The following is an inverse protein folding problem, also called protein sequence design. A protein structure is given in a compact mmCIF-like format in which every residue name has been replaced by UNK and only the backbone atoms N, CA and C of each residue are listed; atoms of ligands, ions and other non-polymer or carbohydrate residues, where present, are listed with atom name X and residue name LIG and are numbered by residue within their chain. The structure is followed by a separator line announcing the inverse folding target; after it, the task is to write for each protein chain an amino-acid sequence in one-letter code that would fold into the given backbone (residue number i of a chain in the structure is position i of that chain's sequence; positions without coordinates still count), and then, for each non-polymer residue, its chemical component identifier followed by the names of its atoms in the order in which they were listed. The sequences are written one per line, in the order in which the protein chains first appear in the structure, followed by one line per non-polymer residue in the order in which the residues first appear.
data_IF_047042894357
#
_entry.id   IF_047042894357
#
_cell.length_a   1.000
_cell.length_b   1.000
_cell.length_c   1.000
_cell.angle_alpha   90.00
_cell.angle_beta   90.00
_cell.angle_gamma   90.00
#
_symmetry.space_group_name_H-M   'P 1'
#
loop_
_entity.id
_entity.type
_entity.pdbx_description
1 polymer ?
#
# COMPACT_ATOMS: atom_id res chain seq x y z
N UNK A 1 14.94 -2.63 24.47
CA UNK A 1 16.02 -3.17 24.08
C UNK A 1 16.00 -3.03 22.73
N UNK A 2 16.54 -2.39 22.37
CA UNK A 2 16.81 -2.07 20.65
C UNK A 2 18.02 -3.63 20.42
N UNK A 3 17.46 -4.77 19.33
CA UNK A 3 18.30 -5.68 18.85
C UNK A 3 18.84 -4.92 17.81
N UNK A 4 20.05 -4.72 17.98
CA UNK A 4 20.94 -4.10 16.45
C UNK A 4 21.36 -5.60 15.46
N UNK A 5 20.73 -5.45 14.84
CA UNK A 5 20.52 -6.64 13.55
C UNK A 5 22.16 -6.41 13.04
N UNK A 6 23.17 -5.40 13.10
CA UNK A 6 24.51 -5.28 13.09
C UNK A 6 25.42 -6.33 13.23
N UNK A 7 25.07 -7.03 14.35
CA UNK A 7 25.74 -8.24 15.06
C UNK A 7 25.79 -9.68 13.99
N UNK A 8 24.24 -9.52 13.36
CA UNK A 8 24.34 -10.72 12.63
C UNK A 8 24.57 -10.59 11.80
N UNK A 9 24.50 -9.29 10.45
CA UNK A 9 25.51 -8.95 9.48
C UNK A 9 26.65 -8.65 9.37
N UNK A 10 27.32 -9.45 10.16
CA UNK A 10 29.72 -9.16 9.85
C UNK A 10 29.59 -10.52 9.89
N UNK A 11 28.96 -11.88 10.07
CA UNK A 11 29.08 -13.06 9.40
C UNK A 11 28.50 -13.47 7.82
N UNK A 12 29.65 -13.43 7.71
CA UNK A 12 29.01 -13.51 5.78
C UNK A 12 28.33 -14.70 5.18
N UNK A 13 28.84 -15.98 5.82
CA UNK A 13 28.51 -17.08 5.50
C UNK A 13 27.09 -17.53 6.57
N UNK A 14 26.90 -16.99 7.45
CA UNK A 14 26.14 -17.00 8.24
C UNK A 14 24.74 -16.10 7.67
N UNK A 15 25.11 -15.22 7.05
CA UNK A 15 24.51 -14.38 6.51
C UNK A 15 23.88 -15.00 4.92
N UNK A 16 24.64 -15.47 3.99
CA UNK A 16 24.67 -16.34 2.73
C UNK A 16 23.31 -17.48 3.20
N UNK A 17 23.74 -18.08 4.68
CA UNK A 17 22.75 -19.15 4.78
C UNK A 17 20.99 -18.94 5.22
N UNK A 18 21.10 -17.93 5.85
CA UNK A 18 19.74 -17.21 6.37
C UNK A 18 19.20 -16.62 5.23
N UNK A 19 19.94 -15.96 4.19
CA UNK A 19 19.25 -14.95 3.11
C UNK A 19 18.83 -16.17 1.66
N UNK A 20 18.99 -17.88 2.20
CA UNK A 20 18.53 -18.92 1.16
C UNK A 20 17.77 -19.50 1.64
N UNK A 21 17.23 -19.63 3.35
CA UNK A 21 16.46 -20.23 3.94
C UNK A 21 15.07 -18.72 3.99
N UNK A 22 16.12 -17.81 3.88
CA UNK A 22 14.33 -16.68 3.34
C UNK A 22 13.66 -16.67 2.23
N UNK A 23 14.80 -16.81 1.14
CA UNK A 23 14.39 -16.96 -0.02
C UNK A 23 13.32 -18.19 -0.23
N UNK A 24 13.80 -19.41 0.04
CA UNK A 24 13.20 -20.54 -0.07
C UNK A 24 11.76 -20.59 1.07
N UNK A 25 11.90 -20.11 1.46
CA UNK A 25 10.64 -19.78 3.08
C UNK A 25 9.52 -18.55 1.52
N UNK A 26 10.11 -17.28 1.52
CA UNK A 26 9.70 -16.60 0.90
C UNK A 26 8.42 -17.28 -0.54
N UNK A 27 9.37 -17.86 -1.07
CA UNK A 27 8.85 -18.62 -1.53
C UNK A 27 7.77 -19.74 -2.05
N UNK A 28 7.76 -20.69 -0.79
CA UNK A 28 7.01 -21.62 -0.02
C UNK A 28 5.76 -20.52 0.41
N UNK A 29 5.93 -19.78 1.14
CA UNK A 29 4.63 -18.14 1.29
C UNK A 29 3.73 -17.68 0.18
N UNK A 30 4.85 -17.87 -1.06
CA UNK A 30 3.91 -17.08 -2.22
C UNK A 30 4.31 -16.18 -2.09
N UNK A 31 5.22 -15.57 -1.57
CA UNK A 31 5.87 -13.79 -1.81
C UNK A 31 6.44 -13.68 -2.84
N UNK A 32 5.77 -14.15 -4.17
CA UNK A 32 5.84 -14.21 -5.66
C UNK A 32 5.85 -12.86 -6.46
N UNK A 33 6.69 -12.73 -7.48
CA UNK A 33 6.50 -11.81 -8.34
C UNK A 33 6.83 -12.35 -9.91
N UNK A 34 5.90 -11.88 -11.06
CA UNK A 34 6.46 -12.40 -12.26
C UNK A 34 7.94 -11.29 -12.64
N UNK A 35 8.99 -12.52 -13.55
CA UNK A 35 10.12 -11.97 -14.11
C UNK A 35 10.00 -10.85 -15.03
N UNK A 36 10.90 -10.16 -14.67
CA UNK A 36 11.10 -8.42 -15.89
C UNK A 36 11.06 -9.10 -17.08
N UNK A 37 11.50 -10.55 -17.75
CA UNK A 37 11.91 -10.72 -18.53
C UNK A 37 10.16 -11.65 -19.44
N UNK A 38 9.60 -11.85 -18.96
CA UNK A 38 8.20 -12.32 -18.90
C UNK A 38 6.73 -11.81 -17.69
N UNK A 39 6.78 -10.26 -18.28
CA UNK A 39 5.68 -9.74 -17.44
C UNK A 39 4.41 -10.77 -17.47
N UNK A 40 3.98 -11.20 -18.44
CA UNK A 40 2.87 -11.45 -18.98
C UNK A 40 2.25 -12.77 -18.53
N UNK A 41 3.65 -13.79 -18.14
CA UNK A 41 3.81 -15.50 -18.21
C UNK A 41 3.96 -15.37 -16.87
N UNK A 42 3.27 -16.61 -16.21
CA UNK A 42 3.25 -17.20 -14.51
C UNK A 42 4.24 -18.44 -14.66
N UNK A 43 4.59 -18.89 -16.03
CA UNK A 43 5.43 -20.25 -15.96
C UNK A 43 6.68 -20.15 -15.10
N UNK A 44 7.39 -18.93 -14.94
CA UNK A 44 8.47 -18.75 -14.34
C UNK A 44 8.65 -17.44 -13.55
N UNK A 45 8.74 -17.61 -12.15
CA UNK A 45 8.51 -16.42 -11.12
C UNK A 45 9.22 -16.05 -10.01
N UNK A 46 9.61 -15.48 -9.01
CA UNK A 46 10.79 -15.27 -8.68
C UNK A 46 9.93 -14.61 -7.06
N UNK A 47 11.06 -14.36 -6.30
CA UNK A 47 10.53 -13.94 -5.00
C UNK A 47 10.25 -12.30 -4.96
N UNK A 48 9.53 -11.17 -4.74
CA UNK A 48 9.73 -10.35 -4.84
C UNK A 48 10.69 -9.54 -3.69
N UNK A 49 11.20 -8.36 -3.80
CA UNK A 49 12.10 -8.17 -3.09
C UNK A 49 11.55 -8.25 -1.70
N UNK A 50 12.65 -8.37 -0.58
CA UNK A 50 12.22 -8.17 0.89
C UNK A 50 13.67 -7.75 1.75
N UNK A 51 13.28 -7.45 2.71
CA UNK A 51 14.32 -7.06 3.76
C UNK A 51 14.39 -8.45 4.53
N UNK A 52 15.97 -8.93 4.53
CA UNK A 52 16.11 -10.01 5.84
C UNK A 52 15.31 -10.04 7.04
N UNK A 53 15.92 -8.81 7.55
CA UNK A 53 15.24 -8.40 8.97
C UNK A 53 14.09 -7.25 8.63
N UNK A 54 13.46 -7.21 9.92
CA UNK A 54 12.08 -6.24 10.16
C UNK A 54 12.77 -4.83 10.78
N UNK A 55 12.45 -3.99 9.63
CA UNK A 55 12.74 -2.74 9.70
C UNK A 55 12.33 -2.23 11.73
N UNK A 56 13.13 -1.69 12.36
CA UNK A 56 12.66 -1.27 13.37
C UNK A 56 11.88 0.53 13.43
N UNK A 57 10.54 0.11 13.86
CA UNK A 57 9.19 1.35 14.10
C UNK A 57 9.29 1.09 14.95
N UNK A 58 9.16 2.88 16.00
CA UNK A 58 8.51 3.44 17.33
C UNK A 58 7.27 2.66 17.04
N UNK A 59 7.25 2.26 18.28
CA UNK A 59 5.54 1.65 18.81
C UNK A 59 4.05 2.54 18.39
N UNK A 60 4.47 3.79 19.10
CA UNK A 60 4.31 5.15 19.52
C UNK A 60 3.65 5.66 17.95
N UNK A 61 4.82 5.52 16.99
CA UNK A 61 4.46 6.28 15.63
C UNK A 61 3.96 5.50 14.75
N UNK A 62 3.82 4.05 15.08
CA UNK A 62 3.04 3.06 14.26
C UNK A 62 1.52 3.33 15.04
N UNK A 63 1.08 2.92 15.95
CA UNK A 63 -0.17 3.13 16.95
C UNK A 63 -0.79 4.65 16.28
N UNK A 64 -0.47 5.80 16.46
CA UNK A 64 -0.49 6.73 15.32
C UNK A 64 -0.65 6.77 14.26
N UNK A 65 0.10 6.41 13.31
CA UNK A 65 -0.31 5.93 12.32
C UNK A 65 -1.65 5.32 11.45
N UNK A 66 -1.93 3.94 12.22
CA UNK A 66 -2.84 3.29 12.58
C UNK A 66 -4.15 4.27 13.04
N UNK A 67 -4.17 5.30 14.14
CA UNK A 67 -5.45 6.27 14.54
C UNK A 67 -6.05 7.21 13.66
N UNK A 68 -4.87 7.83 13.05
CA UNK A 68 -4.92 8.72 11.48
C UNK A 68 -5.36 8.09 10.46
N UNK A 69 -5.92 6.92 10.41
CA UNK A 69 -6.13 6.35 9.03
C UNK A 69 -7.30 6.36 8.46
N UNK A 70 -7.95 6.25 9.46
CA UNK A 70 -9.56 6.83 9.35
C UNK A 70 -9.42 7.98 8.78
N UNK A 71 -9.21 9.20 9.59
CA UNK A 71 -9.31 10.51 9.57
C UNK A 71 -9.32 10.85 7.98
N UNK A 72 -8.16 10.34 8.01
CA UNK A 72 -7.68 10.57 6.11
C UNK A 72 -8.72 10.01 4.76
N UNK A 73 -9.05 8.81 5.02
CA UNK A 73 -9.59 7.93 4.51
C UNK A 73 -11.51 8.91 4.08
N UNK A 74 -11.75 9.82 5.56
CA UNK A 74 -12.44 10.71 5.65
C UNK A 74 -12.59 11.56 4.52
N UNK A 75 -11.47 12.32 5.28
CA UNK A 75 -10.70 13.58 4.42
C UNK A 75 -10.66 13.25 2.87
N UNK A 76 -10.27 12.28 2.39
CA UNK A 76 -10.13 11.74 0.91
C UNK A 76 -11.82 11.66 0.23
N UNK A 77 -12.53 11.39 1.06
CA UNK A 77 -13.54 10.87 0.55
C UNK A 77 -14.48 12.77 0.49
N UNK A 78 -14.70 13.39 1.31
CA UNK A 78 -15.32 14.62 1.46
C UNK A 78 -14.44 15.46 0.07
N UNK A 79 -13.52 15.51 0.01
CA UNK A 79 -12.49 15.93 -0.90
C UNK A 79 -12.77 15.83 -2.01
N UNK A 80 -13.36 14.51 -2.78
CA UNK A 80 -13.28 13.78 -3.86
C UNK A 80 -14.58 14.20 -4.41
N UNK A 81 -15.50 14.65 -3.04
CA UNK A 81 -16.80 14.78 -3.40
C UNK A 81 -17.34 16.26 -3.77
N UNK A 82 -16.36 16.96 -3.28
CA UNK A 82 -16.40 18.48 -3.18
C UNK A 82 -15.80 18.80 -4.95
N UNK A 83 -16.23 18.67 -5.73
CA UNK A 83 -15.98 19.20 -7.16
C UNK A 83 -15.58 20.86 -7.21
N UNK A 84 -16.03 21.84 -6.20
CA UNK A 84 -15.77 23.58 -6.59
C UNK A 84 -14.80 23.22 -5.63
N UNK A 85 -13.92 22.53 -4.59
CA UNK A 85 -12.94 22.40 -4.48
C UNK A 85 -11.86 22.19 -4.75
N UNK A 86 -12.11 21.11 -5.66
CA UNK A 86 -11.36 19.79 -6.89
C UNK A 86 -10.73 21.16 -8.15
N UNK A 87 -11.58 22.10 -8.22
CA UNK A 87 -12.05 22.56 -9.81
C UNK A 87 -10.94 23.82 -9.07
N UNK A 88 -10.95 24.30 -7.93
CA UNK A 88 -10.08 25.65 -7.73
C UNK A 88 -8.90 25.34 -7.41
N UNK A 89 -8.83 24.08 -7.02
CA UNK A 89 -7.17 23.39 -6.33
C UNK A 89 -6.54 23.31 -7.63
N UNK A 90 -6.75 22.31 -8.60
CA UNK A 90 -6.33 21.97 -10.12
C UNK A 90 -6.34 22.99 -10.85
N UNK A 91 -6.91 24.21 -10.48
CA UNK A 91 -7.50 25.25 -11.94
C UNK A 91 -5.64 25.56 -13.03
N UNK A 92 -4.57 26.01 -11.84
CA UNK A 92 -3.13 26.10 -12.26
C UNK A 92 -2.81 25.09 -12.77
N UNK A 93 -3.19 23.71 -11.90
CA UNK A 93 -2.29 22.31 -12.44
C UNK A 93 -2.78 21.87 -14.26
N UNK A 94 -4.46 22.01 -14.40
CA UNK A 94 -4.96 21.59 -15.59
C UNK A 94 -4.45 21.92 -16.65
N UNK A 95 -3.99 23.38 -16.62
CA UNK A 95 -3.59 24.37 -17.36
C UNK A 95 -1.74 24.31 -18.28
N UNK A 96 -1.36 23.45 -17.55
CA UNK A 96 -0.37 22.92 -17.57
C UNK A 96 0.00 21.52 -17.61
N UNK A 97 -0.21 20.73 -17.17
CA UNK A 97 -0.36 19.53 -17.70
C UNK A 97 -1.84 18.45 -18.07
N UNK A 98 -1.25 18.35 -19.01
CA UNK A 98 -2.32 17.76 -20.13
C UNK A 98 -3.11 16.27 -19.75
N UNK A 99 -2.29 15.38 -18.57
CA UNK A 99 -2.72 14.47 -18.57
C UNK A 99 -3.69 14.56 -17.34
N UNK A 100 -3.54 15.21 -16.24
CA UNK A 100 -4.75 15.84 -15.23
C UNK A 100 -5.76 16.59 -15.70
N UNK A 101 -6.05 17.22 -16.70
CA UNK A 101 -6.53 18.03 -17.80
C UNK A 101 -7.71 16.76 -18.14
N UNK A 102 -6.94 15.84 -18.97
CA UNK A 102 -7.85 15.11 -19.21
C UNK A 102 -8.66 13.82 -17.75
N UNK A 103 -8.19 13.96 -16.83
CA UNK A 103 -8.92 12.98 -15.94
C UNK A 103 -9.66 14.11 -15.45
N UNK A 104 -9.52 15.69 -15.10
CA UNK A 104 -10.39 16.49 -14.75
C UNK A 104 -11.80 16.78 -15.51
N UNK A 105 -11.42 15.85 -17.12
CA UNK A 105 -12.68 16.55 -18.07
C UNK A 105 -13.62 15.37 -18.10
N UNK A 106 -13.03 13.98 -18.01
CA UNK A 106 -13.97 12.71 -17.52
C UNK A 106 -14.66 12.75 -15.90
N UNK A 107 -14.14 13.78 -15.15
CA UNK A 107 -14.40 13.72 -13.69
C UNK A 107 -15.91 14.70 -14.07
N UNK A 108 -15.58 16.36 -14.96
CA UNK A 108 -16.82 16.83 -15.08
C UNK A 108 -17.80 15.98 -15.99
N UNK A 109 -17.40 15.12 -16.90
CA UNK A 109 -18.38 15.16 -17.53
C UNK A 109 -19.30 13.44 -16.97
N UNK A 110 -18.91 12.45 -16.19
CA UNK A 110 -19.44 11.95 -15.10
C UNK A 110 -20.22 12.68 -13.99
N UNK A 111 -19.90 13.75 -13.45
CA UNK A 111 -20.28 14.65 -12.64
C UNK A 111 -22.23 15.24 -13.64
N UNK A 112 -21.86 15.56 -15.13
CA UNK A 112 -23.60 16.27 -15.49
C UNK A 112 -24.05 14.71 -16.44
N UNK A 113 -23.55 13.65 -16.49
CA UNK A 113 -24.55 12.51 -16.55
C UNK A 113 -25.48 12.17 -15.38
N UNK A 114 -24.47 12.38 -14.17
CA UNK A 114 -25.22 11.57 -12.72
C UNK A 114 -24.20 10.47 -12.61
N UNK A 115 -24.03 10.20 -11.00
CA UNK A 115 -22.70 8.83 -10.23
C UNK A 115 -24.11 8.11 -10.38
N UNK A 116 -23.77 7.47 -11.27
CA UNK A 116 -24.58 5.69 -11.04
C UNK A 116 -24.17 4.33 -10.54
N UNK A 117 -22.70 4.67 -10.09
CA UNK A 117 -22.24 3.89 -9.12
C UNK A 117 -21.59 4.29 -7.50
N UNK A 118 -21.31 2.97 -7.18
CA UNK A 118 -21.36 3.28 -5.29
C UNK A 118 -19.55 3.48 -5.20
N UNK A 119 -19.49 4.11 -5.04
CA UNK A 119 -17.43 4.27 -4.72
C UNK A 119 -17.47 3.50 -3.63
N UNK A 120 -16.33 2.96 -3.77
CA UNK A 120 -15.52 2.08 -2.07
C UNK A 120 -13.81 2.39 -2.61
N UNK A 121 -13.64 3.52 -1.15
CA UNK A 121 -11.88 4.10 -1.29
C UNK A 121 -11.07 2.98 -0.41
N UNK A 122 -9.89 2.31 -1.22
CA UNK A 122 -9.38 1.63 -0.60
C UNK A 122 -7.76 2.78 -0.52
N UNK A 123 -7.62 3.34 0.03
CA UNK A 123 -6.32 4.24 0.63
C UNK A 123 -5.44 3.12 1.47
N UNK A 124 -3.93 3.67 1.13
CA UNK A 124 -3.04 2.88 1.64
C UNK A 124 -2.17 4.50 1.79
N UNK A 125 -2.10 4.87 3.32
CA UNK A 125 -1.17 5.90 3.34
C UNK A 125 0.30 5.89 3.69
N UNK A 126 0.89 6.34 2.80
CA UNK A 126 2.72 5.90 2.60
C UNK A 126 2.97 7.09 3.82
N UNK A 127 3.55 7.19 4.92
CA UNK A 127 3.78 8.12 5.40
C UNK A 127 5.36 8.67 4.70
N UNK A 128 5.62 10.14 4.72
CA UNK A 128 7.27 10.44 3.82
C UNK A 128 6.82 9.95 2.60
N UNK A 129 6.34 9.30 1.33
CA UNK A 129 6.00 9.86 0.13
C UNK A 129 4.54 10.86 -0.39
N UNK A 130 4.51 10.64 -1.88
CA UNK A 130 3.44 11.61 -2.39
C UNK A 130 2.25 10.51 -2.52
N UNK A 131 0.90 10.90 -2.01
CA UNK A 131 0.21 10.35 -2.28
C UNK A 131 -0.27 9.34 -3.28
N UNK A 132 -0.73 8.01 -3.24
CA UNK A 132 -0.52 6.77 -4.05
C UNK A 132 -2.27 6.85 -4.25
N UNK A 133 -3.23 7.64 -4.49
CA UNK A 133 -4.68 7.48 -4.37
C UNK A 133 -5.20 6.33 -5.60
N UNK A 134 -4.20 5.80 -6.40
CA UNK A 134 -5.25 4.95 -7.28
C UNK A 134 -4.31 3.65 -7.14
N UNK A 135 -3.23 3.29 -6.66
CA UNK A 135 -2.65 2.13 -6.60
C UNK A 135 -1.94 1.58 -5.44
N UNK A 136 -2.90 0.80 -4.06
CA UNK A 136 -3.04 -0.01 -3.32
C UNK A 136 -2.42 -1.33 -3.41
N UNK A 137 -1.28 -1.94 -4.24
CA UNK A 137 -0.86 -2.73 -4.50
C UNK A 137 0.01 -3.65 -3.99
N UNK A 138 0.31 -3.52 -2.84
CA UNK A 138 1.06 -4.15 -1.67
C UNK A 138 0.96 -4.70 -0.77
N UNK A 139 -0.57 -4.46 -0.31
CA UNK A 139 -1.27 -4.58 1.11
C UNK A 139 -0.95 -6.27 1.76
N UNK A 140 -1.24 -7.13 0.27
CA UNK A 140 -1.09 -8.59 0.38
C UNK A 140 0.25 -9.07 0.80
N UNK A 141 1.51 -8.38 0.37
CA UNK A 141 2.41 -8.63 0.07
C UNK A 141 3.07 -8.44 1.81
N UNK A 142 2.63 -6.95 2.16
CA UNK A 142 3.18 -6.43 3.58
C UNK A 142 2.60 -7.75 4.54
N UNK A 143 0.91 -7.90 4.25
CA UNK A 143 0.70 -8.92 5.51
C UNK A 143 1.16 -10.29 6.10
N UNK A 144 1.95 -10.80 4.71
CA UNK A 144 2.95 -12.02 4.92
C UNK A 144 4.42 -11.80 5.44
N UNK A 145 4.57 -10.75 5.57
CA UNK A 145 5.84 -10.35 6.02
C UNK A 145 5.62 -9.95 7.55
N UNK A 146 4.13 -9.32 7.61
CA UNK A 146 4.17 -8.97 8.97
C UNK A 146 4.15 -10.10 9.82
N UNK A 147 3.20 -11.00 9.39
CA UNK A 147 3.22 -12.21 10.20
C UNK A 147 4.08 -13.34 10.30
N UNK A 148 5.01 -13.27 9.21
CA UNK A 148 6.45 -13.59 9.49
C UNK A 148 7.42 -13.02 10.66
N UNK A 149 7.42 -11.94 10.64
CA UNK A 149 8.06 -11.01 11.92
C UNK A 149 7.12 -11.20 13.45
N UNK A 150 6.12 -11.03 13.19
CA UNK A 150 5.19 -11.45 14.48
C UNK A 150 5.50 -13.29 14.72
N UNK A 151 5.95 -14.19 14.09
CA UNK A 151 5.63 -15.17 15.20
C UNK A 151 4.55 -15.82 15.32
N UNK A 152 3.31 -15.16 15.09
CA UNK A 152 1.65 -15.70 15.28
C UNK A 152 0.92 -15.48 14.17
N UNK A 153 0.54 -16.69 13.99
CA UNK A 153 -0.43 -16.51 13.04
C UNK A 153 -2.06 -16.08 13.17
N UNK A 154 -2.05 -16.15 14.18
CA UNK A 154 -3.82 -15.95 14.72
C UNK A 154 -4.07 -14.73 15.13
N UNK A 155 -3.18 -14.25 15.15
CA UNK A 155 -3.52 -12.14 15.26
C UNK A 155 -3.31 -11.81 13.87
N UNK A 156 -3.32 -12.64 12.53
CA UNK A 156 -3.75 -12.52 11.66
C UNK A 156 -5.19 -12.30 11.36
N UNK A 157 -6.36 -13.12 12.19
CA UNK A 157 -7.62 -13.07 12.15
C UNK A 157 -8.42 -12.05 12.52
N UNK A 158 -7.99 -10.94 13.16
CA UNK A 158 -8.44 -10.14 13.56
C UNK A 158 -8.26 -8.82 12.61
N UNK A 159 -7.59 -8.86 12.01
CA UNK A 159 -7.54 -7.98 11.16
C UNK A 159 -8.67 -8.20 9.88
N UNK A 160 -9.91 -7.48 10.56
CA UNK A 160 -11.01 -6.65 10.00
C UNK A 160 -10.67 -6.00 8.74
N UNK A 161 -11.07 -6.64 7.59
CA UNK A 161 -10.78 -5.90 6.15
C UNK A 161 -10.15 -4.74 6.39
N UNK A 162 -8.97 -4.22 6.57
CA UNK A 162 -8.14 -2.71 6.34
C UNK A 162 -9.37 -1.89 5.75
N UNK A 163 -9.79 -1.24 6.65
CA UNK A 163 -10.53 0.08 6.35
C UNK A 163 -11.12 0.44 5.44
N UNK A 164 -12.34 -0.37 5.12
CA UNK A 164 -13.22 -1.08 4.17
C UNK A 164 -14.29 0.30 4.70
N UNK A 165 -14.57 1.12 4.01
CA UNK A 165 -15.34 2.56 3.96
C UNK A 165 -16.02 2.60 2.82
N UNK A 166 -17.49 2.12 3.11
CA UNK A 166 -18.44 2.26 1.97
C UNK A 166 -19.23 3.56 2.24
N UNK A 167 -19.22 4.26 1.48
CA UNK A 167 -19.92 5.62 1.56
C UNK A 167 -21.14 5.45 0.50
N UNK A 168 -21.88 5.07 1.87
CA UNK A 168 -23.72 4.61 1.02
C UNK A 168 -24.09 6.00 0.75
N UNK A 169 -24.41 6.37 -0.04
CA UNK A 169 -25.06 7.75 -0.63
C UNK A 169 -26.15 6.82 -0.66
N UNK A 170 -27.62 7.54 -0.10
CA UNK A 170 -28.88 7.33 -0.30
C UNK A 170 -29.81 8.27 -0.57
#
# INVERSE_FOLDING_TARGET
MATGWGSLLQDERQLEELARQAVDRALAEGVLLRTSQEPSSSNVVSYAPFTLFPSLVPSALLEQAYAVQMDFNLLVDAVSQNAAFLEQTLSSTIKRDDYTARLFDIHKQVLKEGIAQVTISYSTPVWNLPLPSLFSFFGFFCQKNLAQALGSWESASDWSPLGLYISGQS
#
